data_IF_144024311384
#
_entry.id   IF_144024311384
#
_cell.length_a   1.000
_cell.length_b   1.000
_cell.length_c   1.000
_cell.angle_alpha   90.00
_cell.angle_beta   90.00
_cell.angle_gamma   90.00
#
_symmetry.space_group_name_H-M   'P 1'
#
loop_
_entity.id
_entity.type
_entity.pdbx_description
1 polymer ?
#
# COMPACT_ATOMS: atom_id res chain seq x y z
N UNK A 1 26.47 -2.91 -1.60
CA UNK A 1 25.96 -4.09 -0.43
C UNK A 1 24.47 -3.93 -1.28
N UNK A 2 23.86 -5.30 -1.40
CA UNK A 2 22.24 -5.04 -1.86
C UNK A 2 21.47 -4.84 -0.42
N UNK A 3 20.61 -4.24 -0.86
CA UNK A 3 19.49 -3.80 -0.54
C UNK A 3 18.61 -4.75 -0.62
N UNK A 4 18.55 -6.06 -0.54
CA UNK A 4 17.78 -7.36 -0.88
C UNK A 4 17.35 -7.69 1.10
N UNK A 5 16.05 -7.99 1.13
CA UNK A 5 15.87 -8.26 2.40
C UNK A 5 15.70 -6.97 3.54
N UNK A 6 16.05 -5.72 2.96
CA UNK A 6 15.80 -4.72 3.93
C UNK A 6 14.72 -4.20 3.84
N UNK A 7 14.14 -4.43 5.85
CA UNK A 7 12.98 -3.53 5.51
C UNK A 7 12.59 -2.25 5.62
N UNK A 8 11.28 -2.26 4.43
CA UNK A 8 10.65 -1.14 3.49
C UNK A 8 10.95 -0.03 4.50
N UNK A 9 11.56 0.92 3.90
CA UNK A 9 11.42 2.50 4.42
C UNK A 9 10.16 3.25 4.76
N UNK A 10 9.54 4.06 6.15
CA UNK A 10 8.56 4.70 5.84
C UNK A 10 7.93 5.32 4.43
N UNK A 11 8.69 6.39 3.97
CA UNK A 11 8.86 6.92 2.79
C UNK A 11 8.17 5.82 1.62
N UNK A 12 9.22 4.80 1.49
CA UNK A 12 8.36 4.04 0.27
C UNK A 12 7.10 3.12 0.66
N UNK A 13 6.58 2.98 1.64
CA UNK A 13 5.42 2.51 1.74
C UNK A 13 4.02 3.82 1.84
N UNK A 14 4.60 5.09 2.31
CA UNK A 14 3.86 6.04 2.04
C UNK A 14 3.91 6.81 0.85
N UNK A 15 4.38 5.87 -0.20
CA UNK A 15 4.35 6.21 -2.02
C UNK A 15 3.28 5.21 -2.23
N UNK A 16 3.50 3.71 -1.95
CA UNK A 16 2.45 2.94 -1.75
C UNK A 16 1.26 3.04 -1.85
N UNK A 17 0.71 3.52 -0.52
CA UNK A 17 -0.36 4.08 -0.15
C UNK A 17 -0.97 5.12 -0.50
N UNK A 18 -0.22 6.34 -1.33
CA UNK A 18 -0.74 7.21 -1.87
C UNK A 18 -1.02 6.66 -3.42
N UNK A 19 -0.19 6.00 -4.03
CA UNK A 19 -0.39 5.01 -5.28
C UNK A 19 -1.64 4.36 -5.27
N UNK A 20 -2.25 3.80 -4.06
CA UNK A 20 -3.49 2.91 -3.75
C UNK A 20 -4.37 4.16 -3.72
N UNK A 21 -4.49 5.29 -2.92
CA UNK A 21 -5.65 5.73 -2.71
C UNK A 21 -5.71 6.82 -4.16
N UNK A 22 -4.86 7.30 -5.02
CA UNK A 22 -4.50 7.78 -6.31
C UNK A 22 -5.97 6.80 -7.13
N UNK A 23 -5.53 5.83 -7.05
CA UNK A 23 -6.40 4.54 -7.81
C UNK A 23 -7.58 4.14 -7.50
N UNK A 24 -7.90 4.24 -6.10
CA UNK A 24 -8.93 4.32 -5.44
C UNK A 24 -9.76 5.56 -5.22
N UNK A 25 -9.18 6.61 -5.82
CA UNK A 25 -9.84 8.02 -5.76
C UNK A 25 -10.95 8.44 -7.06
N UNK A 26 -10.26 7.04 -8.21
CA UNK A 26 -11.41 7.13 -9.64
C UNK A 26 -12.44 6.59 -9.13
N UNK A 27 -12.63 5.69 -8.56
CA UNK A 27 -14.10 4.68 -7.96
C UNK A 27 -14.75 4.90 -7.54
N UNK A 28 -15.16 6.02 -7.03
CA UNK A 28 -16.30 7.37 -6.48
C UNK A 28 -16.93 8.02 -7.23
N UNK A 29 -16.47 7.77 -8.08
CA UNK A 29 -16.99 9.50 -9.31
C UNK A 29 -18.62 8.24 -9.53
N UNK A 30 -19.00 7.88 -9.83
CA UNK A 30 -20.12 7.09 -10.28
C UNK A 30 -21.54 7.00 -9.19
N UNK A 31 -21.26 8.54 -8.87
CA UNK A 31 -22.83 9.13 -8.19
C UNK A 31 -22.27 10.65 -7.48
N UNK A 32 -22.05 11.70 -8.24
CA UNK A 32 -23.53 12.78 -8.16
C UNK A 32 -22.67 14.03 -8.59
N UNK A 33 -23.41 14.31 -9.72
CA UNK A 33 -22.69 15.08 -11.06
C UNK A 33 -23.38 16.07 -10.03
N UNK A 34 -24.38 16.71 -9.36
CA UNK A 34 -24.37 18.02 -8.54
C UNK A 34 -23.41 18.49 -7.64
N UNK A 35 -22.89 17.74 -6.81
CA UNK A 35 -22.09 18.49 -5.93
C UNK A 35 -20.34 18.21 -6.63
N UNK A 36 -20.11 17.60 -7.79
CA UNK A 36 -19.22 18.20 -8.54
C UNK A 36 -18.95 19.79 -8.55
N UNK A 37 -19.77 20.35 -9.30
CA UNK A 37 -19.91 21.43 -9.17
C UNK A 37 -19.63 22.72 -8.63
N UNK A 38 -19.99 22.20 -7.33
CA UNK A 38 -19.33 22.80 -6.16
C UNK A 38 -18.07 22.93 -5.16
N UNK A 39 -17.71 21.37 -5.24
CA UNK A 39 -16.08 21.17 -4.88
C UNK A 39 -15.06 21.17 -5.93
N UNK A 40 -15.34 21.71 -6.96
CA UNK A 40 -14.45 21.63 -8.35
C UNK A 40 -12.95 22.38 -7.79
N UNK A 41 -12.70 22.69 -6.62
CA UNK A 41 -11.73 22.95 -6.43
C UNK A 41 -10.66 22.19 -5.01
N UNK A 42 -11.55 20.59 -4.86
CA UNK A 42 -10.95 20.00 -3.69
C UNK A 42 -10.74 18.41 -4.55
N UNK A 43 -10.03 18.69 -5.42
CA UNK A 43 -9.23 17.54 -5.64
C UNK A 43 -7.69 17.47 -5.24
N UNK A 44 -7.94 17.69 -3.94
CA UNK A 44 -6.98 17.49 -3.09
C UNK A 44 -6.40 15.93 -3.53
N UNK A 45 -5.10 15.85 -4.22
CA UNK A 45 -5.00 14.43 -4.07
C UNK A 45 -4.82 14.22 -2.69
N UNK A 46 -6.01 12.86 -1.57
CA UNK A 46 -5.47 13.00 -0.71
C UNK A 46 -4.23 11.91 -0.55
N UNK A 47 -2.76 12.46 -0.05
CA UNK A 47 -1.89 12.15 0.52
C UNK A 47 -1.96 11.57 2.07
N UNK A 48 -1.51 10.43 2.31
CA UNK A 48 -0.94 10.31 3.84
C UNK A 48 0.01 11.02 3.92
N UNK A 49 -0.28 11.43 5.69
CA UNK A 49 0.58 12.66 6.04
C UNK A 49 2.01 11.35 6.07
N UNK A 50 2.93 12.12 6.56
CA UNK A 50 4.29 11.50 6.32
C UNK A 50 5.01 11.13 7.81
N UNK A 51 3.86 11.43 9.23
CA UNK A 51 4.01 10.55 10.15
C UNK A 51 3.14 9.13 10.49
N UNK A 52 2.33 9.13 9.22
CA UNK A 52 1.13 8.26 9.24
C UNK A 52 1.44 6.51 9.66
N UNK A 53 2.80 6.36 9.05
CA UNK A 53 3.36 4.80 9.26
C UNK A 53 3.86 4.99 10.58
N UNK A 54 4.32 5.78 11.12
CA UNK A 54 4.84 5.93 12.54
C UNK A 54 3.73 5.47 13.65
N UNK A 55 2.16 6.52 13.32
CA UNK A 55 1.52 6.52 14.10
C UNK A 55 0.67 5.34 14.36
N UNK A 56 0.79 4.90 12.65
CA UNK A 56 0.16 3.10 12.46
C UNK A 56 0.47 2.23 13.43
N UNK A 57 2.05 2.62 13.13
CA UNK A 57 2.95 1.04 13.97
C UNK A 57 2.74 1.51 15.44
N UNK A 58 3.04 2.77 15.50
CA UNK A 58 3.07 3.19 17.72
C UNK A 58 0.97 2.39 17.80
N UNK A 59 0.32 2.44 17.06
CA UNK A 59 -1.57 2.26 17.57
C UNK A 59 -1.42 0.53 18.10
N UNK A 60 -0.94 0.38 17.04
CA UNK A 60 -0.84 -1.68 16.51
C UNK A 60 0.57 -2.15 16.97
N UNK A 61 0.82 -2.07 18.34
CA UNK A 61 2.30 -2.56 18.84
C UNK A 61 3.00 -3.89 18.32
N UNK A 62 2.30 -4.74 18.01
CA UNK A 62 2.73 -6.15 17.39
C UNK A 62 3.39 -6.08 15.72
N UNK A 63 2.82 -4.58 15.48
CA UNK A 63 3.73 -4.40 14.15
C UNK A 63 4.93 -3.71 14.47
N UNK A 64 5.24 -3.38 15.20
CA UNK A 64 6.03 -2.69 15.76
C UNK A 64 7.68 -4.31 15.65
N UNK A 65 7.55 -5.03 16.06
CA UNK A 65 8.90 -5.82 15.71
C UNK A 65 9.01 -6.42 14.54
N UNK A 66 7.86 -6.27 13.58
CA UNK A 66 7.53 -6.98 12.28
C UNK A 66 8.11 -6.00 11.38
N UNK A 67 8.04 -4.87 11.74
CA UNK A 67 8.35 -3.94 10.65
C UNK A 67 9.87 -3.60 10.67
N UNK A 68 10.81 -3.82 11.81
CA UNK A 68 12.23 -3.55 12.21
C UNK A 68 13.26 -4.93 12.02
N UNK A 69 12.04 -6.09 11.51
CA UNK A 69 13.03 -7.22 10.92
C UNK A 69 13.70 -6.96 9.43
N UNK A 70 14.55 -7.92 9.40
CA UNK A 70 14.63 -8.00 7.95
C UNK A 70 14.54 -9.05 7.80
N UNK A 71 14.31 -9.12 6.73
CA UNK A 71 13.70 -10.29 5.61
C UNK A 71 14.93 -11.06 5.63
N UNK A 72 14.35 -12.82 6.03
CA UNK A 72 15.76 -13.60 5.83
C UNK A 72 16.00 -13.80 4.04
N UNK A 73 16.63 -13.92 3.97
CA UNK A 73 17.03 -13.42 2.29
C UNK A 73 17.09 -15.41 1.78
N UNK A 74 17.55 -15.58 2.38
CA UNK A 74 17.36 -17.07 2.02
C UNK A 74 15.80 -17.56 1.82
N UNK A 75 14.80 -17.45 2.79
CA UNK A 75 12.78 -16.99 2.25
C UNK A 75 13.23 -16.64 1.11
N UNK A 76 13.49 -15.20 1.03
CA UNK A 76 13.55 -15.02 -0.77
C UNK A 76 14.35 -15.36 -1.93
N UNK A 77 15.20 -16.66 -1.74
CA UNK A 77 15.80 -17.18 -2.64
C UNK A 77 15.12 -18.84 -3.04
N UNK A 78 13.98 -18.99 -1.72
CA UNK A 78 13.60 -20.24 -1.91
C UNK A 78 11.93 -20.18 -2.34
N UNK A 79 11.69 -18.76 -2.37
CA UNK A 79 10.05 -18.38 -3.27
C UNK A 79 10.06 -18.52 -4.36
N UNK A 80 9.38 -19.77 -4.90
CA UNK A 80 9.22 -20.34 -6.11
C UNK A 80 8.43 -19.11 -6.64
N UNK A 81 9.09 -18.93 -7.93
CA UNK A 81 7.85 -17.75 -9.04
C UNK A 81 6.71 -18.40 -9.11
N UNK A 82 6.50 -19.80 -9.46
CA UNK A 82 5.22 -20.11 -9.53
C UNK A 82 4.16 -19.62 -8.17
N UNK A 83 4.59 -20.01 -7.23
CA UNK A 83 3.86 -19.82 -5.96
C UNK A 83 3.76 -18.72 -5.64
N UNK A 84 4.41 -17.58 -5.76
CA UNK A 84 4.33 -15.99 -6.41
C UNK A 84 3.42 -15.59 -7.01
N UNK A 85 3.33 -16.43 -8.37
CA UNK A 85 2.68 -15.77 -9.33
C UNK A 85 1.20 -16.56 -9.34
N UNK A 86 1.13 -17.32 -8.23
CA UNK A 86 -0.49 -18.13 -7.97
C UNK A 86 -0.90 -17.38 -7.20
N UNK A 87 -0.29 -16.83 -6.12
CA UNK A 87 -0.70 -16.05 -5.20
C UNK A 87 -1.24 -14.83 -5.64
N UNK A 88 -0.74 -13.99 -6.65
CA UNK A 88 -0.85 -13.15 -7.50
C UNK A 88 -2.25 -12.77 -8.46
N UNK A 89 -2.13 -14.18 -9.13
CA UNK A 89 -3.37 -14.62 -9.84
C UNK A 89 -4.66 -14.79 -9.26
N UNK A 90 -4.62 -15.28 -7.78
CA UNK A 90 -5.57 -15.49 -6.86
C UNK A 90 -6.79 -14.05 -5.99
N UNK A 91 -5.30 -12.94 -5.77
CA UNK A 91 -5.80 -11.83 -5.39
C UNK A 91 -6.49 -11.02 -6.50
N UNK A 92 -6.31 -11.30 -7.86
CA UNK A 92 -6.90 -10.70 -8.91
C UNK A 92 -7.95 -11.07 -9.36
N UNK A 93 -8.15 -12.52 -8.81
CA UNK A 93 -9.54 -13.18 -8.98
C UNK A 93 -10.27 -12.33 -7.98
N UNK A 94 -10.26 -12.37 -6.61
CA UNK A 94 -10.63 -12.07 -5.85
C UNK A 94 -11.22 -10.30 -6.35
N UNK A 95 -10.31 -9.62 -6.54
CA UNK A 95 -10.46 -8.28 -6.94
C UNK A 95 -12.23 -7.96 -8.04
N UNK A 96 -11.71 -8.99 -8.73
CA UNK A 96 -12.77 -8.99 -10.30
C UNK A 96 -13.83 -9.59 -9.72
N UNK A 97 -13.84 -10.58 -9.30
CA UNK A 97 -15.12 -11.66 -8.28
C UNK A 97 -16.16 -10.54 -7.81
#
# INVERSE_FOLDING_TARGET
MDLRGAAPRPSTVQEMANLLLAKHGSIVTVSWWWWCLTNMLVLSTQTVGEKWIYNFTQRYIELKPRFSRKYDYQYTKQEDPKFIQKWFDTVQQTITE
#
